data_IF_753605589236
#
_entry.id   IF_753605589236
#
_cell.length_a   1.000
_cell.length_b   1.000
_cell.length_c   1.000
_cell.angle_alpha   90.00
_cell.angle_beta   90.00
_cell.angle_gamma   90.00
#
_symmetry.space_group_name_H-M   'P 1'
#
loop_
_entity.id
_entity.type
_entity.pdbx_description
1 polymer ?
#
# COMPACT_ATOMS: atom_id res chain seq x y z
N UNK A 1 3.18 13.41 2.09
CA UNK A 1 3.40 13.94 3.01
C UNK A 1 2.52 13.88 4.26
N UNK A 2 2.02 12.32 5.03
CA UNK A 2 0.73 12.37 5.62
C UNK A 2 1.05 11.85 7.27
N UNK A 3 2.17 11.92 7.57
CA UNK A 3 2.90 11.55 8.98
C UNK A 3 3.34 12.39 9.72
N UNK A 4 3.08 14.04 9.15
CA UNK A 4 4.15 15.06 9.40
C UNK A 4 4.29 15.29 10.89
N UNK A 5 3.01 15.77 11.48
CA UNK A 5 2.65 15.77 12.50
C UNK A 5 2.60 14.62 13.73
N UNK A 6 3.07 13.34 13.36
CA UNK A 6 2.89 12.36 14.48
C UNK A 6 4.49 12.21 14.69
N UNK A 7 5.22 13.28 14.31
CA UNK A 7 6.93 12.76 15.07
C UNK A 7 7.38 13.37 16.57
N UNK A 8 6.12 14.43 16.52
CA UNK A 8 6.46 15.39 17.67
C UNK A 8 5.43 14.92 18.46
N UNK A 9 4.55 13.89 18.64
CA UNK A 9 4.00 13.52 19.54
C UNK A 9 4.69 13.32 20.87
N UNK A 10 4.20 13.48 22.13
CA UNK A 10 4.90 13.17 23.16
C UNK A 10 4.90 11.85 23.65
N UNK A 11 5.84 10.77 24.24
CA UNK A 11 5.70 9.77 25.09
C UNK A 11 4.37 9.87 26.14
N UNK A 12 3.92 8.92 26.52
CA UNK A 12 3.88 7.29 25.41
C UNK A 12 3.00 7.13 24.55
N UNK A 13 2.27 8.55 23.87
CA UNK A 13 1.00 8.53 23.11
C UNK A 13 1.74 8.18 21.67
N UNK A 14 2.80 8.71 21.64
CA UNK A 14 3.23 8.44 20.11
C UNK A 14 3.58 7.01 19.94
N UNK A 15 4.27 6.23 21.14
CA UNK A 15 4.68 4.76 20.81
C UNK A 15 3.57 4.07 21.07
N UNK A 16 2.09 5.12 21.61
CA UNK A 16 0.31 4.08 21.62
C UNK A 16 0.16 3.55 20.56
N UNK A 17 0.31 5.05 19.82
CA UNK A 17 -0.09 4.87 18.26
C UNK A 17 0.45 3.97 17.37
N UNK A 18 1.88 4.10 17.28
CA UNK A 18 2.34 3.14 16.40
C UNK A 18 1.98 1.56 16.98
N UNK A 19 1.85 1.24 18.26
CA UNK A 19 1.53 0.25 18.87
C UNK A 19 0.17 -0.38 17.82
N UNK A 20 -0.93 0.57 17.95
CA UNK A 20 -2.09 0.40 17.23
C UNK A 20 -2.26 0.00 15.77
N UNK A 21 -1.14 0.72 15.19
CA UNK A 21 -0.62 0.13 13.49
C UNK A 21 0.23 -0.83 13.71
N UNK A 22 1.28 -0.81 14.36
CA UNK A 22 2.26 -2.25 13.63
C UNK A 22 1.82 -3.32 14.83
N UNK A 23 1.66 -3.00 15.90
CA UNK A 23 2.50 -4.43 17.28
C UNK A 23 1.50 -5.60 16.42
N UNK A 24 1.81 -6.71 16.80
CA UNK A 24 0.91 -7.85 16.21
C UNK A 24 0.24 -8.11 17.46
N UNK A 25 -1.28 -8.84 16.81
CA UNK A 25 -2.17 -9.28 17.76
C UNK A 25 -2.57 -8.19 19.06
N UNK A 26 -2.64 -7.04 18.26
CA UNK A 26 -3.23 -6.01 19.46
C UNK A 26 -3.90 -5.14 18.73
N UNK A 27 -3.74 -4.30 17.19
CA UNK A 27 -4.63 -3.06 16.90
C UNK A 27 -4.77 -3.73 15.13
N UNK A 28 -4.54 -2.67 14.64
CA UNK A 28 -4.43 -2.78 13.13
C UNK A 28 -3.23 -3.70 12.47
N UNK A 29 -2.31 -4.31 13.27
CA UNK A 29 -1.18 -5.28 13.21
C UNK A 29 -1.07 -5.14 11.41
N UNK A 30 -0.02 -4.42 10.66
CA UNK A 30 -0.36 -4.30 9.50
C UNK A 30 0.65 -5.23 8.96
N UNK A 31 0.32 -5.53 8.21
CA UNK A 31 1.58 -7.05 7.07
C UNK A 31 2.40 -5.70 5.94
N UNK A 32 2.46 -4.48 5.97
CA UNK A 32 2.62 -3.73 4.64
C UNK A 32 3.32 -2.49 5.27
N UNK A 33 4.16 -1.79 4.98
CA UNK A 33 4.20 -0.08 5.34
C UNK A 33 4.51 -0.05 3.94
N UNK A 34 3.95 1.04 3.20
CA UNK A 34 4.74 1.34 1.70
C UNK A 34 4.72 3.31 2.18
N UNK A 35 5.96 3.57 1.56
CA UNK A 35 5.89 5.03 2.40
C UNK A 35 6.69 5.81 0.72
N UNK A 36 6.68 6.90 1.11
CA UNK A 36 7.19 7.82 -0.43
C UNK A 36 8.56 8.12 -0.16
N UNK A 37 8.85 8.18 -1.48
CA UNK A 37 10.26 8.31 -1.26
C UNK A 37 10.36 9.65 -1.87
N UNK A 38 10.95 10.67 -0.99
CA UNK A 38 10.70 12.35 -1.27
C UNK A 38 11.24 12.40 -2.27
N UNK A 39 10.65 13.50 -2.63
CA UNK A 39 11.55 14.11 -3.68
C UNK A 39 11.33 15.46 -3.98
N UNK A 40 11.25 16.55 -3.07
CA UNK A 40 11.04 17.61 -2.76
C UNK A 40 10.16 18.40 -3.27
N UNK A 41 9.45 17.34 -3.95
CA UNK A 41 8.03 18.24 -4.94
C UNK A 41 7.00 18.25 -3.37
N UNK A 42 5.65 18.93 -3.84
CA UNK A 42 4.30 18.69 -3.13
C UNK A 42 3.53 17.26 -3.90
N UNK A 43 3.07 16.51 -2.90
CA UNK A 43 2.86 15.13 -3.02
C UNK A 43 1.46 14.96 -2.45
N UNK A 44 0.52 16.02 -2.55
CA UNK A 44 -0.52 16.08 -1.71
C UNK A 44 -0.94 17.31 -0.29
N UNK A 45 -0.21 16.66 0.58
CA UNK A 45 -0.57 17.22 2.19
C UNK A 45 0.90 18.23 2.16
N UNK A 46 1.62 18.10 1.63
CA UNK A 46 2.76 18.75 1.91
C UNK A 46 4.01 18.26 0.95
N UNK A 47 5.19 18.79 0.90
CA UNK A 47 6.13 18.22 0.66
C UNK A 47 7.36 17.29 1.40
N UNK A 48 7.52 15.98 0.85
CA UNK A 48 8.52 15.18 1.83
C UNK A 48 10.15 15.46 1.22
N UNK A 49 10.90 15.39 1.97
CA UNK A 49 12.26 16.28 1.36
C UNK A 49 13.15 14.83 1.00
N UNK A 50 13.99 14.92 -0.33
CA UNK A 50 14.49 14.02 -0.76
C UNK A 50 15.95 13.56 -0.01
N UNK A 51 16.15 12.38 -0.27
CA UNK A 51 17.75 12.14 -0.16
C UNK A 51 18.56 12.79 -0.46
N UNK A 52 18.58 13.42 -1.74
CA UNK A 52 19.42 14.11 -2.61
C UNK A 52 18.85 15.49 -3.11
N UNK A 53 19.13 16.61 -2.54
CA UNK A 53 18.49 17.49 -3.22
C UNK A 53 19.05 18.38 -4.26
N UNK A 54 20.46 17.93 -4.48
CA UNK A 54 21.32 18.15 -5.42
C UNK A 54 22.13 16.83 -5.89
N UNK A 55 22.70 17.11 -7.16
CA UNK A 55 22.82 15.68 -7.58
C UNK A 55 24.87 15.15 -7.00
N UNK A 56 25.36 15.87 -6.22
CA UNK A 56 26.30 15.91 -5.00
C UNK A 56 25.77 15.43 -3.75
N UNK A 57 24.74 15.85 -3.23
CA UNK A 57 24.13 15.53 -2.40
C UNK A 57 23.99 13.96 -1.73
N UNK A 58 23.70 13.69 -0.70
CA UNK A 58 23.18 12.57 0.21
C UNK A 58 23.21 12.47 1.34
N UNK A 59 21.98 12.59 2.06
CA UNK A 59 21.72 12.47 3.46
C UNK A 59 20.49 11.85 3.50
N UNK A 60 20.58 10.56 4.28
CA UNK A 60 19.47 9.44 4.72
C UNK A 60 19.14 9.51 5.98
N UNK A 61 19.22 10.53 6.36
CA UNK A 61 18.42 11.11 7.85
C UNK A 61 17.54 12.01 7.77
N UNK A 62 16.93 12.58 6.47
CA UNK A 62 15.79 13.65 6.37
C UNK A 62 14.30 12.90 6.51
N UNK A 63 13.54 13.91 6.65
CA UNK A 63 12.21 13.49 6.77
C UNK A 63 11.88 12.61 8.30
N UNK A 64 10.88 11.76 7.95
CA UNK A 64 9.94 10.90 8.97
C UNK A 64 10.55 9.68 8.85
N UNK A 65 10.03 9.06 7.24
CA UNK A 65 9.51 7.93 6.38
C UNK A 65 10.67 6.52 7.01
N UNK A 66 12.07 6.82 7.17
CA UNK A 66 13.26 6.21 8.05
C UNK A 66 13.00 5.91 9.51
N UNK A 67 12.65 6.70 10.29
CA UNK A 67 12.26 6.37 11.58
C UNK A 67 10.85 5.43 11.40
N UNK A 68 9.82 6.34 10.73
CA UNK A 68 8.32 5.01 10.74
C UNK A 68 8.91 3.87 10.22
N UNK A 69 9.78 3.32 9.26
CA UNK A 69 9.73 2.27 9.04
C UNK A 69 10.85 0.76 9.90
N UNK A 70 11.54 2.41 11.37
CA UNK A 70 12.14 1.36 11.89
C UNK A 70 11.30 1.11 13.02
N UNK A 71 10.32 2.28 12.91
CA UNK A 71 9.25 1.61 14.64
C UNK A 71 8.14 0.73 14.10
N UNK A 72 8.34 0.50 12.58
CA UNK A 72 7.48 -0.55 12.30
C UNK A 72 7.97 -2.03 12.35
N UNK A 73 9.25 -1.88 11.94
CA UNK A 73 10.08 -3.02 11.98
C UNK A 73 10.53 -3.51 13.52
N UNK A 74 11.06 -2.59 14.60
CA UNK A 74 10.75 -2.53 15.99
C UNK A 74 9.75 -3.87 16.60
N UNK A 75 8.09 -3.52 15.83
CA UNK A 75 7.16 -4.01 16.38
C UNK A 75 6.90 -5.08 15.57
N UNK A 76 7.34 -5.35 14.55
CA UNK A 76 6.81 -6.77 13.15
C UNK A 76 7.98 -6.24 12.72
N UNK A 77 9.34 -7.40 13.10
CA UNK A 77 10.23 -7.50 12.36
C UNK A 77 9.79 -8.57 10.61
N UNK A 78 8.63 -8.80 10.65
CA UNK A 78 8.28 -9.60 9.40
C UNK A 78 7.70 -8.23 8.14
N UNK A 79 7.05 -7.24 8.84
CA UNK A 79 6.61 -6.37 8.04
C UNK A 79 7.46 -6.22 6.84
N UNK A 80 6.26 -5.97 5.36
CA UNK A 80 6.89 -6.04 3.98
C UNK A 80 6.81 -4.10 4.05
N UNK A 81 8.23 -3.64 3.52
CA UNK A 81 8.58 -2.33 3.59
C UNK A 81 8.41 -1.91 1.67
N UNK A 82 8.03 -1.09 1.65
CA UNK A 82 7.78 -0.51 0.23
C UNK A 82 8.28 0.91 -0.06
N UNK A 83 8.82 1.14 -1.12
CA UNK A 83 9.60 2.55 -1.53
C UNK A 83 8.64 3.18 -2.87
N UNK A 84 8.25 4.01 -3.18
CA UNK A 84 7.43 4.60 -4.33
C UNK A 84 7.92 6.16 -4.15
N UNK A 85 8.46 6.81 -5.42
CA UNK A 85 8.43 8.49 -5.90
C UNK A 85 7.25 8.57 -6.01
N UNK A 86 7.01 9.91 -5.89
CA UNK A 86 5.67 10.49 -6.18
C UNK A 86 5.98 12.05 -7.25
N UNK A 87 7.70 12.43 -6.52
CA UNK A 87 8.45 13.40 -7.20
C UNK A 87 9.47 13.22 -7.10
N UNK A 88 10.81 13.86 -7.94
CA UNK A 88 12.00 13.72 -8.33
C UNK A 88 12.31 14.97 -7.73
N UNK A 89 14.08 15.57 -7.25
CA UNK A 89 14.29 16.92 -7.40
C UNK A 89 14.78 16.90 -9.02
N UNK A 90 14.76 18.38 -9.13
CA UNK A 90 14.80 18.79 -10.56
C UNK A 90 16.22 18.38 -11.56
N UNK A 91 17.38 18.50 -10.95
CA UNK A 91 18.35 17.66 -11.02
C UNK A 91 18.49 16.21 -11.75
N UNK A 92 17.81 15.67 -11.76
CA UNK A 92 17.19 14.17 -12.16
C UNK A 92 16.79 14.28 -13.00
N UNK A 93 16.05 14.83 -14.13
CA UNK A 93 15.61 15.97 -15.59
C UNK A 93 16.76 16.46 -16.46
N UNK A 94 17.75 16.32 -15.29
CA UNK A 94 19.33 17.67 -15.90
C UNK A 94 18.65 18.48 -17.13
N UNK A 95 17.58 19.55 -16.47
CA UNK A 95 16.69 20.78 -16.78
C UNK A 95 15.71 20.70 -17.33
N UNK A 96 15.83 18.82 -17.61
CA UNK A 96 14.18 18.94 -18.19
C UNK A 96 12.83 18.15 -17.21
N UNK A 97 11.93 18.44 -17.44
CA UNK A 97 11.22 17.61 -16.23
C UNK A 97 10.30 16.61 -16.29
N UNK A 98 11.17 15.56 -16.63
CA UNK A 98 10.64 14.33 -17.20
C UNK A 98 11.99 13.35 -16.33
N UNK A 99 11.57 12.39 -15.50
CA UNK A 99 12.73 11.53 -15.04
C UNK A 99 13.25 10.42 -15.86
N UNK A 100 12.80 10.45 -17.34
CA UNK A 100 12.93 8.84 -18.26
C UNK A 100 13.57 9.99 -19.09
N UNK A 101 13.93 11.08 -19.05
CA UNK A 101 15.05 11.05 -20.17
C UNK A 101 16.78 10.85 -20.19
N UNK A 102 16.75 10.48 -18.92
CA UNK A 102 18.49 10.14 -18.58
C UNK A 102 17.97 8.93 -17.48
N UNK A 103 17.19 8.19 -18.12
CA UNK A 103 16.57 6.85 -16.54
C UNK A 103 18.03 6.41 -15.86
N UNK A 104 18.81 6.10 -16.38
CA UNK A 104 20.29 6.10 -15.69
C UNK A 104 20.46 6.60 -14.09
N UNK A 105 20.48 8.26 -14.70
CA UNK A 105 20.48 8.90 -13.11
C UNK A 105 19.24 9.04 -12.72
N UNK A 106 18.10 8.28 -12.64
CA UNK A 106 16.75 8.04 -11.95
C UNK A 106 16.85 6.65 -11.70
N UNK A 107 17.49 5.96 -12.18
CA UNK A 107 17.51 4.70 -11.72
C UNK A 107 18.46 4.44 -10.34
N UNK A 108 19.66 5.32 -10.28
CA UNK A 108 21.01 5.32 -9.85
C UNK A 108 20.17 6.03 -8.53
N UNK A 109 19.67 6.94 -8.16
CA UNK A 109 18.76 7.70 -7.64
C UNK A 109 17.90 6.85 -6.61
N UNK A 110 17.35 6.35 -7.22
CA UNK A 110 16.05 5.26 -6.50
C UNK A 110 16.86 4.40 -5.72
N UNK A 111 17.75 3.52 -6.48
CA UNK A 111 18.63 2.49 -5.90
C UNK A 111 19.54 3.22 -4.70
N UNK A 112 19.98 4.52 -4.85
CA UNK A 112 20.91 5.03 -3.74
C UNK A 112 20.21 4.79 -2.62
N UNK A 113 18.78 5.26 -2.54
CA UNK A 113 17.86 5.48 -1.54
C UNK A 113 17.74 4.25 -0.73
N UNK A 114 17.35 2.73 -1.85
CA UNK A 114 17.34 1.91 -1.22
C UNK A 114 18.55 0.71 -0.26
N UNK A 115 20.05 1.28 -0.77
CA UNK A 115 21.02 1.10 -0.35
C UNK A 115 21.80 2.14 0.76
N UNK A 116 20.83 3.48 1.00
CA UNK A 116 21.23 4.06 2.24
C UNK A 116 20.05 3.76 3.33
N UNK A 117 18.81 2.82 2.76
CA UNK A 117 18.16 2.28 3.88
C UNK A 117 18.53 1.10 4.38
N UNK A 118 19.15 0.41 3.79
CA UNK A 118 20.07 -0.79 4.79
C UNK A 118 21.48 0.01 5.27
N UNK A 119 22.30 0.39 4.39
CA UNK A 119 23.18 1.22 5.13
C UNK A 119 23.31 1.84 6.54
N UNK A 120 22.15 2.42 6.22
CA UNK A 120 22.12 3.60 7.72
C UNK A 120 20.92 3.49 8.50
N UNK A 121 20.17 2.40 8.13
CA UNK A 121 18.77 2.03 9.16
C UNK A 121 18.64 0.49 9.31
N UNK A 122 19.37 -0.40 8.38
CA UNK A 122 19.44 -2.01 8.65
C UNK A 122 18.11 -1.96 8.04
N UNK A 123 17.55 -1.25 6.89
CA UNK A 123 16.16 -1.70 6.57
C UNK A 123 16.30 -2.46 4.73
N UNK A 124 15.61 -3.76 5.09
CA UNK A 124 15.38 -4.20 3.88
C UNK A 124 13.99 -3.77 3.59
N UNK A 125 14.33 -3.31 1.86
CA UNK A 125 13.20 -2.79 1.65
C UNK A 125 12.58 -3.88 0.51
N UNK A 126 11.53 -4.24 0.98
CA UNK A 126 10.81 -5.67 -0.81
C UNK A 126 10.54 -5.41 -1.78
N UNK A 127 10.19 -4.07 -1.72
CA UNK A 127 9.65 -3.88 -3.31
C UNK A 127 10.08 -2.38 -3.43
N UNK A 128 10.23 -1.85 -4.80
CA UNK A 128 10.14 -0.36 -5.39
C UNK A 128 9.13 -0.68 -6.28
N UNK A 129 8.57 1.03 -6.19
CA UNK A 129 7.22 1.27 -7.66
C UNK A 129 8.48 2.14 -8.63
N UNK A 130 7.20 2.75 -9.64
CA UNK A 130 8.02 3.49 -10.40
C UNK A 130 7.84 5.02 -10.46
N UNK A 131 6.55 5.48 -10.74
CA UNK A 131 6.03 6.62 -10.30
C UNK A 131 4.74 6.92 -10.39
N UNK A 132 5.02 7.17 -8.94
CA UNK A 132 3.32 7.42 -8.86
C UNK A 132 2.56 7.99 -9.79
N UNK A 133 1.01 7.66 -10.05
CA UNK A 133 0.09 7.54 -10.82
C UNK A 133 0.52 8.83 -11.93
N UNK A 134 2.31 8.20 -12.45
CA UNK A 134 1.90 8.89 -13.79
C UNK A 134 2.56 8.04 -15.12
N UNK A 135 2.92 8.19 -16.10
CA UNK A 135 3.75 7.17 -17.29
C UNK A 135 4.73 6.56 -16.68
N UNK A 136 5.07 5.00 -17.01
CA UNK A 136 6.00 4.35 -16.85
C UNK A 136 6.75 4.27 -17.97
N UNK A 137 8.31 4.02 -18.20
CA UNK A 137 9.00 4.18 -19.22
C UNK A 137 9.61 2.32 -19.24
N UNK A 138 9.16 1.54 -20.16
CA UNK A 138 9.38 0.16 -20.14
C UNK A 138 11.17 -0.07 -19.92
N UNK A 139 11.88 1.10 -20.69
CA UNK A 139 13.63 1.16 -21.02
C UNK A 139 13.87 1.12 -19.05
N UNK A 140 13.34 2.55 -18.48
CA UNK A 140 13.80 2.41 -17.45
C UNK A 140 13.02 1.39 -15.91
N UNK A 141 12.21 0.65 -16.14
CA UNK A 141 11.88 -0.47 -15.40
C UNK A 141 13.41 -1.41 -15.48
N UNK A 142 13.33 -1.96 -16.98
CA UNK A 142 14.32 -2.70 -17.32
C UNK A 142 15.88 -2.24 -16.61
N UNK A 143 15.93 -1.23 -16.86
CA UNK A 143 17.48 -0.56 -16.35
C UNK A 143 17.10 -0.60 -14.88
N UNK A 144 16.08 -0.64 -14.60
CA UNK A 144 16.31 -0.13 -12.44
C UNK A 144 16.42 -1.78 -12.48
N UNK A 145 15.86 -3.15 -12.69
CA UNK A 145 16.24 -4.12 -12.88
C UNK A 145 17.58 -4.96 -12.53
N UNK A 146 17.95 -4.25 -13.96
CA UNK A 146 19.58 -4.25 -13.79
C UNK A 146 20.63 -3.44 -12.80
N UNK A 147 20.57 -2.23 -12.69
CA UNK A 147 20.96 -1.38 -11.70
C UNK A 147 20.61 -1.71 -10.41
N UNK A 148 19.81 -2.93 -9.97
CA UNK A 148 19.33 -3.59 -8.24
C UNK A 148 20.25 -4.61 -8.42
N UNK A 149 20.17 -5.59 -9.15
CA UNK A 149 21.06 -6.68 -9.60
C UNK A 149 22.43 -6.07 -9.56
N UNK A 150 22.69 -5.20 -10.57
CA UNK A 150 24.53 -5.19 -10.51
C UNK A 150 24.73 -4.83 -8.67
N UNK A 151 24.00 -4.36 -8.18
CA UNK A 151 24.50 -4.13 -6.56
C UNK A 151 23.62 -5.08 -5.33
N UNK A 152 23.87 -5.97 -5.79
CA UNK A 152 23.50 -6.95 -5.11
C UNK A 152 21.90 -7.42 -4.36
N UNK A 153 20.66 -6.45 -5.29
CA UNK A 153 19.56 -6.13 -4.46
C UNK A 153 18.42 -7.09 -5.28
N UNK A 154 19.24 -8.16 -5.97
CA UNK A 154 18.42 -9.45 -6.65
C UNK A 154 17.28 -9.50 -5.81
N UNK A 155 16.73 -9.38 -4.15
CA UNK A 155 15.80 -10.08 -4.18
C UNK A 155 14.71 -8.76 -3.77
N UNK A 156 15.23 -7.27 -4.07
CA UNK A 156 14.31 -6.23 -4.20
C UNK A 156 13.01 -6.48 -5.33
N UNK A 157 12.00 -6.73 -5.02
CA UNK A 157 10.74 -6.80 -6.11
C UNK A 157 10.01 -5.64 -7.04
N UNK A 158 9.77 -5.57 -8.06
CA UNK A 158 9.53 -4.47 -9.09
C UNK A 158 7.83 -4.45 -8.71
N UNK A 159 6.58 -3.72 -8.18
CA UNK A 159 5.61 -3.21 -8.76
C UNK A 159 5.45 -2.31 -9.97
N UNK A 160 4.86 -2.70 -10.54
CA UNK A 160 4.33 -1.61 -12.00
C UNK A 160 2.91 -1.66 -11.81
N UNK A 161 2.26 -0.35 -12.33
CA UNK A 161 2.91 1.12 -12.65
C UNK A 161 2.57 2.01 -11.33
N UNK A 162 1.89 1.83 -10.25
CA UNK A 162 1.11 2.56 -9.17
C UNK A 162 0.03 3.09 -9.69
N UNK A 163 -0.99 2.79 -10.87
CA UNK A 163 -1.78 4.10 -11.56
C UNK A 163 -3.23 2.67 -11.88
N UNK A 164 -3.44 3.14 -13.23
CA UNK A 164 -4.60 2.39 -13.81
C UNK A 164 -3.95 0.46 -14.24
N UNK A 165 -4.93 -0.22 -13.91
CA UNK A 165 -4.38 -1.51 -14.95
C UNK A 165 -3.73 -1.85 -16.28
N UNK A 166 -4.32 -0.67 -17.14
CA UNK A 166 -3.82 -0.68 -17.89
C UNK A 166 -2.71 0.77 -18.35
N UNK A 167 -1.42 1.32 -18.96
CA UNK A 167 -1.23 -0.02 -20.13
C UNK A 167 -0.22 -0.91 -19.54
N UNK A 168 -0.06 -1.10 -18.88
CA UNK A 168 0.89 -1.92 -18.14
C UNK A 168 0.66 -3.45 -17.89
N UNK A 169 -0.54 -3.55 -17.64
CA UNK A 169 -0.94 -5.28 -18.10
C UNK A 169 -0.63 -5.69 -19.59
N UNK A 170 -1.37 -4.45 -20.11
CA UNK A 170 -1.17 -4.73 -21.91
C UNK A 170 0.43 -5.20 -22.71
N UNK A 171 1.14 -4.40 -22.02
CA UNK A 171 2.23 -3.99 -22.68
C UNK A 171 3.28 -5.17 -21.76
N UNK A 172 2.93 -5.90 -20.89
CA UNK A 172 3.69 -7.48 -20.25
C UNK A 172 3.38 -8.19 -20.72
N UNK A 173 2.06 -8.27 -21.47
CA UNK A 173 2.09 -9.65 -22.48
C UNK A 173 2.87 -9.57 -23.62
N UNK A 174 3.28 -8.35 -24.29
CA UNK A 174 3.90 -7.98 -25.42
C UNK A 174 5.61 -7.71 -25.59
N UNK A 175 6.17 -7.86 -24.03
CA UNK A 175 7.38 -7.63 -23.92
C UNK A 175 7.76 -8.62 -22.78
N UNK A 176 8.46 -9.73 -23.18
CA UNK A 176 8.42 -10.89 -22.33
C UNK A 176 9.92 -10.58 -21.17
N UNK A 177 10.82 -9.78 -21.59
CA UNK A 177 11.77 -9.03 -21.05
C UNK A 177 11.18 -7.95 -19.69
N UNK A 178 10.07 -7.00 -20.22
CA UNK A 178 9.50 -6.47 -18.68
C UNK A 178 8.75 -7.49 -18.14
N UNK A 179 8.11 -8.64 -18.43
CA UNK A 179 7.17 -9.05 -18.04
C UNK A 179 7.89 -10.02 -16.97
N UNK A 180 9.65 -10.20 -17.52
CA UNK A 180 10.14 -11.38 -16.40
C UNK A 180 10.64 -10.20 -15.41
N UNK A 181 10.82 -9.03 -15.38
CA UNK A 181 11.49 -7.98 -14.11
C UNK A 181 10.16 -7.20 -13.42
N UNK A 182 9.23 -7.65 -13.59
CA UNK A 182 7.79 -7.21 -13.28
C UNK A 182 7.68 -7.86 -12.05
N UNK A 183 7.19 -7.87 -10.90
CA UNK A 183 6.73 -9.00 -10.12
C UNK A 183 5.39 -9.12 -9.72
N UNK A 184 4.79 -7.80 -9.52
CA UNK A 184 3.42 -7.28 -9.06
C UNK A 184 2.94 -6.29 -9.73
N UNK A 185 1.92 -6.47 -10.64
CA UNK A 185 0.90 -5.33 -11.03
C UNK A 185 0.29 -4.58 -10.24
N UNK A 186 0.44 -3.69 -9.60
CA UNK A 186 -0.45 -2.51 -8.53
C UNK A 186 -1.33 -1.23 -9.16
N UNK A 187 -2.54 -1.64 -9.52
CA UNK A 187 -3.36 -0.76 -9.66
C UNK A 187 -3.84 -0.03 -7.98
N UNK A 188 -4.51 1.44 -8.76
CA UNK A 188 -5.01 2.38 -8.04
C UNK A 188 -6.33 2.39 -8.00
N UNK A 189 -7.43 2.57 -7.15
CA UNK A 189 -8.54 2.86 -6.89
C UNK A 189 -9.56 1.71 -7.83
N UNK A 190 -9.13 0.69 -7.74
CA UNK A 190 -9.91 -0.07 -8.58
C UNK A 190 -10.82 -0.59 -9.00
N UNK A 191 -11.76 -0.33 -7.68
CA UNK A 191 -13.46 -0.50 -7.44
C UNK A 191 -13.77 -1.85 -7.59
N UNK A 192 -12.49 -2.99 -6.76
CA UNK A 192 -12.83 -4.30 -6.71
C UNK A 192 -12.52 -5.32 -8.15
N UNK A 193 -12.61 -4.68 -9.33
CA UNK A 193 -12.41 -5.21 -10.31
C UNK A 193 -10.82 -5.02 -10.96
N UNK A 194 -10.18 -6.09 -11.92
CA UNK A 194 -8.76 -6.21 -12.68
C UNK A 194 -9.87 -6.04 -14.41
N UNK A 195 -8.82 -6.21 -15.03
CA UNK A 195 -9.14 -6.50 -16.24
C UNK A 195 -8.47 -7.82 -17.05
N UNK A 196 -8.98 -8.20 -18.57
CA UNK A 196 -8.09 -9.29 -18.66
C UNK A 196 -7.22 -9.62 -18.96
N UNK A 197 -6.46 -8.65 -19.33
CA UNK A 197 -5.23 -9.07 -19.75
C UNK A 197 -4.21 -8.40 -18.61
N UNK A 198 -4.46 -8.46 -17.17
CA UNK A 198 -3.43 -8.28 -15.53
C UNK A 198 -3.86 -9.85 -15.95
N UNK A 199 -5.25 -10.59 -15.95
CA UNK A 199 -5.33 -12.30 -15.56
C UNK A 199 -4.32 -12.65 -15.97
N UNK A 200 -4.13 -12.46 -17.45
CA UNK A 200 -3.54 -13.19 -18.46
C UNK A 200 -2.31 -13.56 -18.47
N UNK A 201 -1.26 -12.29 -17.27
CA UNK A 201 0.03 -12.14 -17.27
C UNK A 201 0.55 -13.10 -16.18
N UNK A 202 -0.76 -13.41 -15.23
CA UNK A 202 -0.57 -14.70 -14.24
C UNK A 202 0.12 -14.02 -13.36
N UNK A 203 0.79 -12.34 -13.15
CA UNK A 203 1.42 -11.72 -11.75
C UNK A 203 0.54 -11.58 -10.94
N UNK A 204 0.63 -11.25 -9.80
CA UNK A 204 0.14 -11.01 -8.18
C UNK A 204 -0.78 -9.38 -8.76
N UNK A 205 -1.55 -9.26 -8.45
CA UNK A 205 -2.45 -8.32 -8.65
C UNK A 205 -3.21 -7.62 -7.27
N UNK A 206 -2.01 -6.53 -7.16
CA UNK A 206 -2.79 -5.68 -5.88
C UNK A 206 -3.29 -4.49 -6.12
N UNK A 207 -4.27 -4.18 -5.25
CA UNK A 207 -4.73 -2.29 -4.76
C UNK A 207 -3.58 -1.77 -4.37
N UNK A 208 -2.87 -1.22 -5.20
CA UNK A 208 -1.57 -0.35 -4.01
C UNK A 208 -1.65 0.46 -3.59
N UNK A 209 -3.05 0.85 -4.05
CA UNK A 209 -3.52 2.74 -3.28
C UNK A 209 -4.92 1.74 -3.67
N UNK A 210 -5.67 2.70 -2.31
CA UNK A 210 -7.01 2.30 -1.81
C UNK A 210 -7.64 3.33 -1.13
N UNK A 211 -8.82 3.27 -0.28
CA UNK A 211 -9.17 3.88 0.99
C UNK A 211 -9.26 5.46 0.33
N UNK A 212 -8.54 5.94 1.03
CA UNK A 212 -8.70 7.27 0.74
C UNK A 212 -9.88 8.16 1.19
N UNK A 213 -10.53 7.62 2.55
CA UNK A 213 -11.86 7.97 2.57
C UNK A 213 -12.19 8.40 4.27
N UNK A 214 -12.81 9.16 4.29
CA UNK A 214 -12.59 9.92 5.57
C UNK A 214 -13.35 9.51 6.63
N UNK A 215 -12.10 9.11 8.01
CA UNK A 215 -12.52 7.80 8.64
C UNK A 215 -13.52 7.80 9.57
N UNK A 216 -14.99 8.21 9.12
CA UNK A 216 -16.20 8.03 9.61
C UNK A 216 -16.53 6.14 9.63
N UNK A 217 -17.75 6.20 10.21
CA UNK A 217 -18.49 4.84 9.62
C UNK A 217 -18.85 4.52 8.00
N UNK A 218 -18.78 5.41 7.16
CA UNK A 218 -18.67 5.01 6.01
C UNK A 218 -17.38 4.91 5.24
N UNK A 219 -16.55 5.47 5.87
CA UNK A 219 -15.23 5.35 5.50
C UNK A 219 -15.08 3.65 6.14
N UNK A 220 -15.17 3.14 7.24
CA UNK A 220 -15.08 2.50 7.87
C UNK A 220 -15.78 1.24 6.96
N UNK A 221 -17.17 1.25 6.41
CA UNK A 221 -17.66 0.66 5.15
C UNK A 221 -17.14 0.02 4.86
N UNK A 222 -16.32 1.14 3.91
CA UNK A 222 -15.99 1.23 2.47
C UNK A 222 -14.37 0.02 2.56
N UNK A 223 -13.70 0.32 3.85
CA UNK A 223 -12.64 -0.44 3.81
C UNK A 223 -12.83 -2.14 3.76
N UNK A 224 -14.31 -2.35 4.76
CA UNK A 224 -14.64 -3.66 5.28
C UNK A 224 -14.74 -4.29 3.85
N UNK A 225 -15.54 -3.18 3.22
CA UNK A 225 -15.90 -4.24 1.93
C UNK A 225 -14.94 -4.31 1.20
N UNK A 226 -13.51 -3.25 0.39
CA UNK A 226 -13.11 -3.53 -0.26
C UNK A 226 -11.74 -4.82 0.13
N UNK A 227 -11.48 -4.95 1.38
CA UNK A 227 -11.01 -5.89 2.00
C UNK A 227 -10.96 -7.30 1.13
N UNK A 228 -12.27 -7.54 1.34
CA UNK A 228 -13.19 -8.84 0.92
C UNK A 228 -12.76 -8.96 -0.72
N UNK A 229 -13.37 -7.69 -1.00
CA UNK A 229 -14.44 -7.93 -2.42
C UNK A 229 -12.96 -7.64 -3.55
N UNK A 230 -11.62 -7.04 -3.55
CA UNK A 230 -11.06 -6.64 -3.55
C UNK A 230 -10.69 -8.20 -4.44
N UNK A 231 -10.35 -9.15 -3.41
CA UNK A 231 -9.35 -10.90 -3.42
C UNK A 231 -11.00 -11.37 -5.19
N UNK A 232 -12.16 -10.96 -4.29
CA UNK A 232 -13.53 -11.84 -4.61
C UNK A 232 -13.76 -11.42 -5.96
N UNK A 233 -13.58 -10.19 -6.55
CA UNK A 233 -13.76 -9.59 -7.83
C UNK A 233 -13.04 -9.57 -8.65
N UNK A 234 -11.61 -9.28 -8.19
CA UNK A 234 -10.38 -8.46 -8.86
C UNK A 234 -9.18 -9.72 -8.88
N UNK A 235 -8.99 -10.64 -8.35
CA UNK A 235 -8.14 -11.63 -7.89
C UNK A 235 -6.72 -10.86 -6.70
N UNK A 236 -7.31 -9.47 -6.44
CA UNK A 236 -6.07 -8.93 -5.45
C UNK A 236 -5.51 -9.37 -4.17
N UNK A 237 -4.65 -9.59 -4.35
CA UNK A 237 -4.07 -10.62 -3.23
C UNK A 237 -3.35 -9.61 -2.49
N UNK A 238 -3.30 -8.24 -2.24
CA UNK A 238 -2.97 -7.23 -0.95
C UNK A 238 -3.73 -5.91 -1.44
N UNK A 239 -4.04 -4.97 -0.20
CA UNK A 239 -4.77 -3.91 -0.32
C UNK A 239 -3.80 -3.16 0.06
N UNK A 240 -3.30 -1.77 -0.12
CA UNK A 240 -2.67 -0.45 0.69
C UNK A 240 -3.79 0.65 0.69
N UNK A 241 -4.11 1.08 1.98
CA UNK A 241 -4.87 1.70 2.42
C UNK A 241 -4.12 3.25 2.12
N UNK A 242 -4.19 4.30 1.16
CA UNK A 242 -3.71 5.98 1.26
C UNK A 242 -4.69 6.54 2.48
N UNK A 243 -4.45 6.90 3.36
CA UNK A 243 -3.00 6.64 4.37
C UNK A 243 -3.46 6.27 5.56
N UNK A 244 -2.16 5.87 6.28
CA UNK A 244 -1.55 5.27 7.67
C UNK A 244 -2.75 5.76 8.79
N UNK A 245 -2.05 6.82 8.77
CA UNK A 245 -2.58 7.75 10.35
C UNK A 245 -2.83 9.26 9.29
N UNK A 246 -3.83 10.05 9.94
CA UNK A 246 -4.22 11.28 9.77
C UNK A 246 -3.34 12.26 10.65
N UNK A 247 -2.10 12.56 10.52
CA UNK A 247 -1.16 13.19 10.78
C UNK A 247 -1.08 14.54 10.25
N UNK A 248 -1.80 15.13 9.98
CA UNK A 248 -1.46 16.47 9.05
C UNK A 248 -2.91 17.28 9.33
N UNK A 249 -2.75 18.68 9.28
CA UNK A 249 -4.06 19.31 8.99
C UNK A 249 -5.54 18.83 8.25
N UNK A 250 -6.40 18.99 8.94
CA UNK A 250 -7.73 18.55 8.77
C UNK A 250 -8.11 19.24 7.38
N UNK A 251 -7.78 20.55 7.61
CA UNK A 251 -8.21 21.57 6.16
C UNK A 251 -7.46 21.44 4.87
N UNK A 252 -6.46 20.21 5.28
CA UNK A 252 -5.51 20.01 4.08
C UNK A 252 -6.61 19.05 3.09
N UNK A 253 -6.52 19.23 2.26
CA UNK A 253 -6.78 18.00 0.98
C UNK A 253 -7.08 16.83 1.70
N UNK A 254 -8.21 16.05 1.69
CA UNK A 254 -8.57 14.98 2.25
C UNK A 254 -8.05 14.52 3.74
N UNK A 255 -8.07 15.68 4.30
CA UNK A 255 -8.52 15.82 5.90
C UNK A 255 -8.90 14.54 6.47
N UNK A 256 -8.25 13.67 7.58
CA UNK A 256 -8.66 12.38 8.46
C UNK A 256 -9.18 11.01 7.27
N UNK A 257 -8.57 11.24 5.97
CA UNK A 257 -8.26 10.29 5.26
C UNK A 257 -7.32 8.72 5.64
N UNK A 258 -7.22 9.03 6.79
CA UNK A 258 -6.03 8.15 6.96
C UNK A 258 -6.82 6.67 8.15
N UNK A 259 -6.49 5.81 8.39
CA UNK A 259 -7.06 4.52 9.02
C UNK A 259 -7.31 4.79 10.82
N UNK A 260 -6.47 5.89 11.45
CA UNK A 260 -6.91 6.50 12.66
C UNK A 260 -6.17 8.22 12.56
N UNK A 261 -6.87 8.57 13.18
CA UNK A 261 -6.47 9.94 13.53
C UNK A 261 -5.33 10.77 14.32
N UNK A 262 -4.22 11.43 14.26
CA UNK A 262 -3.01 11.67 15.00
C UNK A 262 -2.38 12.96 14.85
N UNK A 263 -3.51 14.49 14.71
CA UNK A 263 -2.66 15.06 14.17
C UNK A 263 -2.94 16.50 15.12
N UNK A 264 -2.55 16.43 16.64
CA UNK A 264 -2.86 17.22 17.55
C UNK A 264 -1.58 16.77 18.66
N UNK A 265 -0.07 16.90 18.55
CA UNK A 265 0.83 16.40 18.81
C UNK A 265 1.15 17.17 20.20
N UNK A 266 0.50 18.77 20.05
CA UNK A 266 0.76 19.93 21.44
C UNK A 266 -0.12 19.43 22.54
N UNK A 267 -1.52 18.67 22.28
CA UNK A 267 -2.04 17.68 23.61
C UNK A 267 -2.16 16.36 23.76
N UNK A 268 -1.43 15.55 22.86
CA UNK A 268 -1.43 14.26 22.79
C UNK A 268 -2.35 13.44 22.51
N UNK A 269 -3.33 14.17 22.02
CA UNK A 269 -5.13 13.45 21.64
C UNK A 269 -4.57 12.80 20.48
N UNK A 270 -5.16 11.49 20.64
CA UNK A 270 -5.38 10.54 18.94
C UNK A 270 -6.62 10.07 19.16
N UNK A 271 -7.09 9.83 18.40
CA UNK A 271 -8.56 8.42 17.93
C UNK A 271 -8.13 6.92 17.54
N UNK A 272 -8.51 6.10 17.61
CA UNK A 272 -8.37 5.21 17.14
C UNK A 272 -9.82 4.94 16.74
N UNK A 273 -9.66 5.43 15.21
CA UNK A 273 -10.93 5.04 14.45
C UNK A 273 -11.06 3.24 13.95
N UNK A 274 -12.34 3.30 14.26
CA UNK A 274 -13.20 1.85 13.09
C UNK A 274 -12.47 1.36 11.94
N UNK A 275 -11.59 2.07 11.16
CA UNK A 275 -11.04 1.22 10.13
C UNK A 275 -9.52 0.33 10.84
N UNK A 276 -9.21 0.97 11.90
CA UNK A 276 -8.27 0.40 12.87
C UNK A 276 -8.80 -1.52 12.99
N UNK A 277 -10.27 -1.73 13.16
CA UNK A 277 -10.59 -2.58 13.35
C UNK A 277 -10.95 -3.86 12.77
N UNK A 278 -11.22 -2.78 11.58
CA UNK A 278 -11.77 -3.45 10.52
C UNK A 278 -10.41 -4.32 9.96
N UNK A 279 -9.65 -3.10 9.73
CA UNK A 279 -8.22 -3.80 9.28
C UNK A 279 -7.67 -5.29 9.95
N UNK A 280 -7.78 -5.09 11.55
CA UNK A 280 -7.63 -6.11 12.69
C UNK A 280 -8.31 -7.29 12.24
N UNK A 281 -9.92 -8.03 11.75
CA UNK A 281 -10.61 -8.60 11.45
C UNK A 281 -9.97 -9.38 9.97
N UNK A 282 -9.15 -8.44 9.25
CA UNK A 282 -8.17 -9.48 8.27
C UNK A 282 -6.70 -9.71 8.73
N UNK A 283 -6.07 -8.51 9.28
CA UNK A 283 -4.30 -8.85 9.31
C UNK A 283 -3.96 -9.65 10.87
N UNK A 284 -4.55 -9.79 12.18
CA UNK A 284 -4.66 -10.73 13.40
C UNK A 284 -4.73 -12.09 12.84
N UNK A 285 -5.51 -12.35 11.44
CA UNK A 285 -5.76 -13.55 11.82
C UNK A 285 -5.62 -14.54 10.23
N UNK A 286 -4.54 -13.51 9.41
CA UNK A 286 -3.78 -14.11 8.01
C UNK A 286 -2.23 -13.65 8.05
N UNK A 287 -1.49 -13.99 7.61
CA UNK A 287 -0.04 -13.82 7.33
C UNK A 287 0.22 -13.91 5.32
N UNK A 288 0.85 -12.84 5.10
CA UNK A 288 1.79 -12.92 3.72
C UNK A 288 2.01 -14.33 4.05
N UNK A 289 2.07 -15.20 2.61
CA UNK A 289 2.15 -16.43 2.31
C UNK A 289 1.35 -17.67 2.46
N UNK A 290 0.07 -17.12 3.29
CA UNK A 290 -1.40 -17.90 3.48
C UNK A 290 -2.04 -17.80 2.22
N UNK A 291 -2.85 -19.11 1.62
CA UNK A 291 -3.86 -18.81 0.47
C UNK A 291 -5.00 -18.93 0.91
N UNK A 292 -5.28 -18.14 0.06
CA UNK A 292 -7.16 -18.06 -0.60
C UNK A 292 -7.69 -19.75 -0.95
N UNK A 293 -8.83 -19.98 -0.11
CA UNK A 293 -9.81 -21.02 -0.46
C UNK A 293 -10.56 -20.55 -2.38
N UNK A 294 -10.69 -21.41 -3.21
CA UNK A 294 -11.29 -21.01 -4.13
C UNK A 294 -12.62 -21.02 -4.11
N UNK A 295 -13.78 -19.76 -4.01
CA UNK A 295 -14.91 -19.97 -3.28
C UNK A 295 -15.90 -18.76 -4.40
N UNK A 296 -17.16 -18.95 -4.52
CA UNK A 296 -17.50 -17.62 -5.61
C UNK A 296 -17.38 -16.46 -4.29
N UNK A 297 -17.73 -16.79 -3.14
CA UNK A 297 -17.36 -15.22 -2.19
C UNK A 297 -18.28 -14.08 -2.16
N UNK A 298 -19.52 -14.54 -2.25
CA UNK A 298 -20.56 -13.67 -2.59
C UNK A 298 -21.54 -14.39 -1.59
N UNK A 299 -22.81 -12.99 -1.22
CA UNK A 299 -23.71 -13.70 -0.05
C UNK A 299 -24.69 -13.82 -1.06
N UNK A 300 -26.09 -14.65 -0.64
CA UNK A 300 -27.04 -14.58 -1.59
C UNK A 300 -27.87 -13.18 -1.61
N UNK A 301 -28.55 -12.89 -0.34
CA UNK A 301 -28.79 -11.67 0.38
C UNK A 301 -27.86 -10.06 0.19
N UNK A 302 -27.24 -10.42 -0.25
CA UNK A 302 -25.77 -9.51 -0.32
C UNK A 302 -24.83 -9.19 1.10
N UNK A 303 -23.15 -8.85 0.24
CA UNK A 303 -22.15 -9.15 1.16
C UNK A 303 -21.62 -9.99 0.24
N UNK A 304 -20.13 -10.36 1.32
CA UNK A 304 -19.32 -11.34 0.75
C UNK A 304 -18.56 -11.81 1.76
N UNK A 305 -17.59 -13.20 1.35
CA UNK A 305 -16.69 -13.85 2.21
C UNK A 305 -15.68 -14.10 1.51
N UNK A 306 -14.63 -14.66 2.57
CA UNK A 306 -13.48 -14.86 1.68
C UNK A 306 -12.90 -16.03 2.99
N UNK A 307 -11.99 -16.89 2.65
CA UNK A 307 -11.43 -18.05 3.56
C UNK A 307 -9.94 -17.97 3.13
N UNK A 308 -8.99 -18.34 3.94
CA UNK A 308 -8.16 -18.35 3.78
C UNK A 308 -7.31 -19.56 4.78
N UNK A 309 -6.30 -20.81 4.21
CA UNK A 309 -5.05 -21.48 5.28
C UNK A 309 -4.43 -21.32 4.97
N UNK A 310 -3.25 -21.28 6.17
CA UNK A 310 -1.74 -21.62 5.83
C UNK A 310 -1.58 -22.93 5.33
N UNK A 311 -2.33 -24.16 5.19
CA UNK A 311 -1.89 -25.44 4.81
C UNK A 311 -1.17 -26.20 5.96
N UNK A 312 -1.22 -25.42 7.40
CA UNK A 312 -0.78 -26.24 8.35
C UNK A 312 -2.22 -26.80 9.40
N UNK A 313 -3.14 -26.50 9.02
CA UNK A 313 -4.41 -27.07 9.76
C UNK A 313 -5.61 -25.51 10.22
N UNK A 314 -4.97 -24.37 10.07
CA UNK A 314 -5.69 -23.29 10.30
C UNK A 314 -6.12 -23.02 9.43
N UNK A 315 -7.34 -22.38 9.53
CA UNK A 315 -8.20 -21.76 8.90
C UNK A 315 -9.56 -20.58 9.17
N UNK A 316 -9.34 -19.49 8.47
CA UNK A 316 -9.64 -18.44 8.65
C UNK A 316 -10.89 -17.64 7.53
N UNK A 317 -11.83 -17.55 7.96
CA UNK A 317 -13.47 -17.18 7.23
C UNK A 317 -13.21 -15.59 8.11
N UNK A 318 -13.72 -14.38 6.90
CA UNK A 318 -13.80 -13.46 7.15
C UNK A 318 -15.40 -12.98 6.23
N UNK A 319 -16.20 -12.44 6.82
CA UNK A 319 -17.60 -12.20 6.16
C UNK A 319 -17.04 -10.84 6.68
N UNK A 320 -18.27 -10.04 5.11
CA UNK A 320 -19.31 -8.50 5.48
C UNK A 320 -20.04 -8.26 4.78
N UNK A 321 -21.37 -7.71 5.20
CA UNK A 321 -22.26 -7.55 4.67
C UNK A 321 -22.87 -6.10 4.60
N UNK A 322 -21.73 -5.10 4.34
CA UNK A 322 -21.65 -3.51 4.50
C UNK A 322 -22.78 -3.35 3.44
N UNK A 323 -23.39 -2.43 3.95
CA UNK A 323 -24.89 -1.79 3.25
C UNK A 323 -24.36 -0.75 2.51
N UNK A 324 -24.61 -0.39 1.31
CA UNK A 324 -24.53 0.69 0.13
C UNK A 324 -24.25 1.53 0.67
N UNK A 325 -25.31 2.67 1.29
CA UNK A 325 -25.07 3.93 2.26
C UNK A 325 -24.22 4.10 3.20
N UNK A 326 -23.33 2.69 3.67
CA UNK A 326 -22.73 2.74 4.59
C UNK A 326 -21.20 2.34 4.09
N UNK A 327 -21.19 2.42 2.83
CA UNK A 327 -19.64 1.61 2.08
C UNK A 327 -19.29 2.12 1.36
N UNK A 328 -19.45 3.72 0.79
CA UNK A 328 -19.35 4.17 -0.15
C UNK A 328 -17.81 4.60 -0.08
N UNK A 329 -16.80 4.21 -0.89
CA UNK A 329 -15.62 4.67 -0.89
C UNK A 329 -15.53 6.01 -1.75
N UNK A 330 -14.66 7.00 -1.54
CA UNK A 330 -14.64 8.28 -2.63
C UNK A 330 -14.27 8.24 -3.96
N UNK A 331 -13.70 6.64 -4.34
CA UNK A 331 -12.97 6.69 -5.55
C UNK A 331 -13.29 4.51 -5.40
N UNK A 332 -14.08 4.45 -6.99
CA UNK A 332 -14.65 4.91 -8.05
C UNK A 332 -16.34 5.24 -7.16
N UNK A 333 -17.02 5.90 -8.01
CA UNK A 333 -18.90 5.75 -7.69
C UNK A 333 -19.06 4.51 -7.56
N UNK A 334 -19.72 4.05 -6.63
CA UNK A 334 -20.60 2.57 -6.02
C UNK A 334 -21.63 2.54 -6.56
N UNK A 335 -21.98 1.81 -7.62
CA UNK A 335 -23.22 1.30 -7.91
C UNK A 335 -24.72 0.41 -7.08
N UNK A 336 -25.77 1.54 -7.22
CA UNK A 336 -26.53 0.68 -5.76
C UNK A 336 -26.72 -1.10 -6.06
N UNK A 337 -26.47 -1.40 -4.35
CA UNK A 337 -26.92 -2.76 -4.13
C UNK A 337 -27.66 -2.77 -2.97
N UNK A 338 -28.30 -3.82 -2.98
CA UNK A 338 -29.19 -4.07 -1.47
C UNK A 338 -28.63 -5.11 -0.73
N UNK A 339 -28.40 -5.07 0.78
CA UNK A 339 -28.15 -5.77 1.60
C UNK A 339 -29.57 -6.32 2.26
N UNK A 340 -30.08 -7.58 2.25
CA UNK A 340 -31.22 -7.92 3.04
C UNK A 340 -30.72 -8.83 4.24
N UNK A 341 -31.40 -9.05 5.68
CA UNK A 341 -31.37 -10.17 6.17
C UNK A 341 -31.43 -11.66 6.14
N UNK A 342 -30.41 -12.36 5.92
CA UNK A 342 -30.04 -13.76 5.31
C UNK A 342 -29.60 -14.60 6.64
N UNK A 343 -29.89 -16.11 5.99
CA UNK A 343 -29.15 -17.05 6.83
C UNK A 343 -28.06 -17.65 5.91
N UNK A 344 -27.00 -17.19 6.31
CA UNK A 344 -25.45 -18.06 5.65
C UNK A 344 -25.09 -19.34 6.16
N UNK A 345 -25.04 -20.23 5.28
CA UNK A 345 -24.40 -22.36 6.10
C UNK A 345 -23.22 -22.09 5.71
N UNK A 346 -22.02 -22.60 6.12
CA UNK A 346 -21.04 -22.83 5.73
C UNK A 346 -21.00 -24.25 6.03
N UNK A 347 -20.48 -25.20 5.20
CA UNK A 347 -19.83 -26.39 5.24
C UNK A 347 -19.03 -26.75 4.95
N UNK A 348 -17.70 -27.01 5.92
CA UNK A 348 -16.31 -27.64 5.38
C UNK A 348 -16.41 -28.71 5.01
N UNK A 349 -15.46 -28.74 4.35
CA UNK A 349 -15.42 -29.93 3.16
C UNK A 349 -13.12 -29.94 2.99
N UNK A 350 -12.95 -31.15 2.74
CA UNK A 350 -11.83 -31.65 2.90
C UNK A 350 -10.81 -31.45 3.81
N UNK A 351 -9.50 -30.82 3.91
CA UNK A 351 -8.40 -30.84 4.35
C UNK A 351 -7.77 -29.73 4.07
N UNK A 352 -7.68 -28.53 5.27
CA UNK A 352 -6.88 -27.56 5.59
C UNK A 352 -5.50 -27.14 6.16
#
# INVERSE_FOLDING_TARGET
>A
ATSRLLVNYQEPYRSQILDYLFKPNFGASLHILKVEIGGDGQSTDGTEPSHMHYENDENYFRGYEWWLMKEAKKRNPKIKLIGLPWTFPAWIGKGENWPYDYPDVTAYYVVSWILGAKRYHNLDIDYVGIWNERAFSSKYIKLLRYTLDKHGLQQVRIIASDRLWEPISFVLLLDSELHGVVDVIGAHYPGTKTVPNALLTKKKLWSSEDYSTFNDEVGTGCWARILNQNYVNGNMTATIAWNLVASYYEELPFGRCGLMTAQEPWSGHYKVEAPIWITAHTTQFTQPGWSYLQVDGHLEGGGSFVALTDGLGNLTIIIETMSHNHSQCIRPPLPHFSVTPQRATFYLKGSF
#
